data_IF_911238385289
#
_entry.id   IF_911238385289
#
_cell.length_a   1.000
_cell.length_b   1.000
_cell.length_c   1.000
_cell.angle_alpha   90.00
_cell.angle_beta   90.00
_cell.angle_gamma   90.00
#
_symmetry.space_group_name_H-M   'P 1'
#
loop_
_entity.id
_entity.type
_entity.pdbx_description
1 polymer ?
#
# COMPACT_ATOMS: atom_id res chain seq x y z
N UNK A 1 31.76 -26.64 -14.10
CA UNK A 1 30.00 -26.71 -13.91
C UNK A 1 30.28 -25.31 -13.19
N UNK A 2 28.84 -24.60 -14.08
CA UNK A 2 28.72 -23.06 -13.54
C UNK A 2 27.51 -23.56 -12.49
N UNK A 3 27.82 -22.78 -11.43
CA UNK A 3 26.67 -22.73 -10.10
C UNK A 3 25.41 -21.79 -10.79
N UNK A 4 24.36 -22.11 -10.48
CA UNK A 4 23.00 -21.74 -10.78
C UNK A 4 23.25 -19.81 -10.73
N UNK A 5 23.99 -19.64 -9.41
CA UNK A 5 24.39 -18.12 -9.63
C UNK A 5 25.03 -17.24 -10.21
N UNK A 6 26.03 -18.19 -10.80
CA UNK A 6 27.06 -17.57 -11.61
C UNK A 6 26.25 -17.24 -13.27
N UNK A 7 24.88 -18.04 -13.13
CA UNK A 7 24.51 -18.22 -14.41
C UNK A 7 23.36 -16.85 -14.23
N UNK A 8 23.09 -16.22 -13.03
CA UNK A 8 22.14 -14.97 -13.03
C UNK A 8 20.77 -15.28 -12.86
N UNK A 9 20.30 -16.94 -12.67
CA UNK A 9 19.32 -17.08 -12.78
C UNK A 9 18.61 -16.77 -11.27
N UNK A 10 19.06 -16.13 -10.02
CA UNK A 10 18.49 -16.12 -8.79
C UNK A 10 18.84 -14.39 -8.37
N UNK A 11 18.13 -13.79 -7.99
CA UNK A 11 18.02 -12.42 -7.66
C UNK A 11 18.11 -13.00 -5.99
N UNK A 12 18.93 -11.87 -5.61
CA UNK A 12 18.91 -11.86 -3.70
C UNK A 12 17.68 -11.56 -3.17
N UNK A 13 17.16 -12.20 -2.00
CA UNK A 13 16.04 -12.30 -1.40
C UNK A 13 15.77 -10.73 -0.87
N UNK A 14 15.02 -9.98 -1.07
CA UNK A 14 15.01 -8.17 -0.95
C UNK A 14 14.39 -8.60 0.79
N UNK A 15 14.83 -7.59 1.63
CA UNK A 15 13.84 -7.58 2.88
C UNK A 15 12.47 -7.87 3.22
N UNK A 16 11.70 -7.34 2.18
CA UNK A 16 10.66 -7.13 2.26
C UNK A 16 10.68 -8.90 1.75
N UNK A 17 10.34 -9.38 0.60
CA UNK A 17 10.13 -10.78 0.83
C UNK A 17 10.63 -11.51 1.73
N UNK A 18 11.87 -11.18 2.49
CA UNK A 18 12.51 -12.13 4.01
C UNK A 18 10.71 -11.58 4.74
N UNK A 19 10.73 -10.85 5.32
CA UNK A 19 9.40 -10.35 6.15
C UNK A 19 8.36 -11.56 6.01
N UNK A 20 7.89 -11.19 4.65
CA UNK A 20 6.67 -12.13 3.69
C UNK A 20 6.95 -13.69 4.14
N UNK A 21 7.83 -14.27 4.02
CA UNK A 21 8.80 -15.63 4.34
C UNK A 21 8.40 -16.18 5.65
N UNK A 22 8.98 -14.80 6.41
CA UNK A 22 9.01 -15.06 7.83
C UNK A 22 7.95 -15.13 8.94
N UNK A 23 6.63 -14.23 7.75
CA UNK A 23 5.24 -14.37 8.45
C UNK A 23 4.44 -15.36 8.47
N UNK A 24 4.90 -16.36 7.51
CA UNK A 24 4.32 -17.56 7.39
C UNK A 24 4.84 -18.90 8.05
N UNK A 25 6.33 -18.96 7.35
CA UNK A 25 7.06 -20.07 7.71
C UNK A 25 7.78 -19.54 9.55
N UNK A 26 7.67 -18.59 9.85
CA UNK A 26 8.68 -18.37 11.06
C UNK A 26 7.77 -18.55 12.50
N UNK A 27 6.14 -19.34 12.40
CA UNK A 27 6.08 -20.05 13.03
C UNK A 27 6.22 -21.05 13.62
N UNK A 28 6.44 -22.13 12.73
CA UNK A 28 6.78 -23.72 12.76
C UNK A 28 8.22 -24.16 12.80
N UNK A 29 9.54 -23.72 13.49
CA UNK A 29 10.55 -24.29 14.28
C UNK A 29 10.59 -25.83 14.98
N UNK A 30 9.39 -26.13 14.26
CA UNK A 30 8.82 -27.51 15.35
C UNK A 30 9.59 -28.73 15.19
N UNK A 31 9.90 -29.20 16.16
CA UNK A 31 10.67 -30.04 16.67
C UNK A 31 9.73 -31.63 16.08
N UNK A 32 10.47 -32.36 15.20
CA UNK A 32 9.47 -33.30 15.12
C UNK A 32 9.27 -33.78 16.02
N UNK A 33 7.25 -34.30 16.21
CA UNK A 33 7.22 -34.92 17.64
C UNK A 33 6.67 -35.80 17.77
N UNK A 34 8.20 -36.75 18.21
CA UNK A 34 8.61 -38.25 18.66
C UNK A 34 7.62 -38.55 19.58
N UNK A 35 6.99 -37.83 20.59
CA UNK A 35 6.31 -38.38 21.79
C UNK A 35 5.22 -37.40 22.48
N UNK A 36 4.01 -37.37 23.25
CA UNK A 36 3.56 -36.58 23.58
C UNK A 36 4.38 -35.81 25.05
N UNK A 37 5.45 -35.69 25.16
CA UNK A 37 5.92 -35.05 26.57
C UNK A 37 6.05 -33.44 26.17
N UNK A 38 5.81 -32.57 26.86
CA UNK A 38 6.08 -31.08 27.21
C UNK A 38 7.31 -30.44 26.62
N UNK A 39 7.73 -30.08 25.81
CA UNK A 39 9.06 -29.61 25.75
C UNK A 39 9.57 -28.18 26.56
N UNK A 40 10.10 -27.95 27.72
CA UNK A 40 9.86 -27.15 28.67
C UNK A 40 10.39 -25.79 28.27
N UNK A 41 11.78 -25.95 26.79
CA UNK A 41 12.23 -24.64 26.02
C UNK A 41 10.67 -23.70 25.49
N UNK A 42 9.76 -24.10 24.92
CA UNK A 42 8.70 -23.81 24.11
C UNK A 42 7.50 -23.74 24.74
N UNK A 43 7.70 -24.13 25.75
CA UNK A 43 6.29 -23.94 26.94
C UNK A 43 6.37 -23.13 27.67
N UNK A 44 4.98 -22.74 28.35
CA UNK A 44 4.78 -21.40 28.95
C UNK A 44 5.42 -21.20 30.12
N UNK A 45 6.78 -20.27 30.43
CA UNK A 45 7.26 -19.89 31.84
C UNK A 45 6.32 -19.32 32.06
N UNK A 46 6.36 -19.03 33.75
CA UNK A 46 5.85 -18.44 34.45
C UNK A 46 6.33 -16.70 34.24
N UNK A 47 5.35 -15.60 33.75
CA UNK A 47 5.69 -14.54 33.71
C UNK A 47 6.74 -13.61 34.78
N UNK A 48 8.01 -13.39 34.29
CA UNK A 48 9.12 -13.00 35.51
C UNK A 48 8.16 -12.00 35.58
N UNK A 49 8.54 -11.05 37.15
CA UNK A 49 8.03 -9.74 37.57
C UNK A 49 8.29 -8.77 36.76
N UNK A 50 8.06 -7.72 36.23
CA UNK A 50 8.67 -7.01 35.18
C UNK A 50 9.69 -6.33 35.94
N UNK A 51 10.74 -6.19 35.89
CA UNK A 51 12.18 -5.58 36.50
C UNK A 51 12.14 -4.50 35.32
N UNK A 52 11.97 -3.18 36.32
CA UNK A 52 11.91 -1.59 35.71
C UNK A 52 12.92 -1.52 34.46
N UNK A 53 12.96 -2.30 33.34
CA UNK A 53 14.17 -1.55 32.39
C UNK A 53 14.04 -0.04 32.66
N UNK A 54 14.95 0.47 32.90
CA UNK A 54 15.55 2.12 32.66
C UNK A 54 15.17 2.34 31.15
N UNK A 55 14.26 2.97 31.03
CA UNK A 55 13.70 3.22 29.62
C UNK A 55 15.11 4.19 29.20
N UNK A 56 16.14 4.11 28.24
CA UNK A 56 16.83 4.89 27.70
C UNK A 56 16.34 6.00 27.00
N UNK A 57 15.69 7.05 27.61
CA UNK A 57 14.67 8.39 27.66
C UNK A 57 15.87 9.05 26.02
N UNK A 58 16.87 8.64 25.86
CA UNK A 58 17.73 8.70 24.76
C UNK A 58 17.26 7.99 23.46
N UNK A 59 16.43 6.94 23.84
CA UNK A 59 15.97 6.78 22.29
C UNK A 59 14.84 7.42 21.64
N UNK A 60 15.47 8.29 20.77
CA UNK A 60 15.12 9.43 19.99
C UNK A 60 13.95 8.67 19.58
N UNK A 61 12.04 9.28 19.93
CA UNK A 61 11.31 9.09 19.80
C UNK A 61 11.16 9.63 18.22
N UNK A 62 11.15 8.51 17.46
CA UNK A 62 10.56 9.27 15.79
C UNK A 62 9.62 10.05 15.87
N UNK A 63 9.40 11.40 15.73
CA UNK A 63 8.33 12.55 16.42
C UNK A 63 7.80 12.46 14.43
N UNK A 64 6.61 12.44 13.91
CA UNK A 64 6.53 12.70 12.59
C UNK A 64 6.89 14.17 12.30
N UNK A 65 7.03 14.39 11.41
CA UNK A 65 7.03 16.09 10.85
C UNK A 65 6.02 16.49 9.89
N UNK A 66 5.86 15.23 8.96
CA UNK A 66 5.26 15.40 7.60
C UNK A 66 4.26 14.21 7.61
N UNK A 67 3.11 14.64 6.99
CA UNK A 67 1.94 13.20 7.64
C UNK A 67 1.29 13.13 6.06
N UNK A 68 1.31 12.40 5.79
CA UNK A 68 0.97 11.78 4.29
C UNK A 68 -0.29 10.61 4.22
N UNK A 69 -1.15 11.14 3.35
CA UNK A 69 -2.32 9.48 2.74
C UNK A 69 -2.03 9.17 1.55
N UNK A 70 -2.22 7.60 1.26
CA UNK A 70 -1.94 7.54 0.05
C UNK A 70 -2.56 5.78 -0.42
N UNK A 71 -2.79 6.14 -1.73
CA UNK A 71 -3.48 4.72 -2.46
C UNK A 71 -2.56 4.27 -3.36
N UNK A 72 -2.81 3.01 -3.67
CA UNK A 72 -1.64 2.35 -4.79
C UNK A 72 -3.44 2.14 -5.94
N UNK A 73 -2.63 2.06 -6.78
CA UNK A 73 -3.71 0.92 -8.38
C UNK A 73 -2.74 0.47 -8.75
N UNK A 74 -2.87 -1.08 -9.04
CA UNK A 74 -2.14 -2.01 -9.44
C UNK A 74 -2.96 -2.88 -10.27
N UNK A 75 -1.88 -3.65 -10.94
CA UNK A 75 -2.74 -4.94 -12.65
C UNK A 75 -3.38 -5.56 -11.18
N UNK A 76 -4.57 -6.67 -11.46
CA UNK A 76 -5.02 -7.82 -11.10
C UNK A 76 -4.94 -8.81 -11.53
N UNK A 77 -4.31 -9.18 -12.57
CA UNK A 77 -3.71 -10.41 -13.40
C UNK A 77 -2.23 -10.53 -12.86
N UNK A 78 -2.55 -12.12 -12.37
CA UNK A 78 -0.67 -12.81 -11.70
C UNK A 78 -0.47 -11.78 -10.25
N UNK A 79 0.61 -12.09 -10.52
CA UNK A 79 1.36 -11.01 -9.48
C UNK A 79 1.21 -9.57 -10.36
N UNK A 80 0.66 -8.79 -8.74
CA UNK A 80 0.01 -7.24 -9.01
C UNK A 80 0.88 -6.40 -8.69
N UNK A 81 1.41 -5.84 -9.52
CA UNK A 81 1.99 -4.69 -9.81
C UNK A 81 1.85 -3.12 -9.75
N UNK A 82 1.99 -2.48 -9.05
CA UNK A 82 1.74 -0.93 -8.62
C UNK A 82 1.76 -0.27 -10.19
N UNK A 83 1.26 0.64 -10.26
CA UNK A 83 0.87 1.77 -11.97
C UNK A 83 0.81 2.65 -11.93
N UNK A 84 0.14 2.84 -10.46
CA UNK A 84 -0.03 4.52 -9.93
C UNK A 84 -0.03 4.96 -8.70
N UNK A 85 0.47 5.81 -8.05
CA UNK A 85 0.16 6.04 -6.50
C UNK A 85 -0.51 7.49 -6.04
N UNK A 86 -1.04 7.93 -5.56
CA UNK A 86 -2.17 9.06 -5.31
C UNK A 86 -1.57 9.28 -4.26
N UNK A 87 -0.79 10.53 -3.44
CA UNK A 87 -0.85 11.04 -1.89
C UNK A 87 -0.81 12.34 -2.11
N UNK A 88 -1.70 12.85 -0.72
CA UNK A 88 -2.15 13.83 -0.22
C UNK A 88 -1.30 14.04 0.93
N UNK A 89 -0.80 15.33 1.48
CA UNK A 89 -0.60 16.03 2.51
C UNK A 89 -1.37 16.06 3.59
N UNK A 90 -1.50 16.03 4.72
CA UNK A 90 -2.58 16.19 5.85
C UNK A 90 -3.15 18.18 5.59
N UNK A 91 -1.61 18.70 5.72
CA UNK A 91 -2.42 20.63 5.57
C UNK A 91 -2.69 20.72 4.44
N UNK A 92 -2.64 20.07 3.19
CA UNK A 92 -3.63 19.59 1.76
C UNK A 92 -2.18 21.21 1.41
N UNK A 93 -1.06 21.24 1.37
CA UNK A 93 0.16 21.69 0.32
C UNK A 93 0.42 20.80 -0.64
N UNK A 94 0.68 19.20 -0.64
CA UNK A 94 0.88 17.90 -2.05
C UNK A 94 -0.35 17.49 -1.97
N UNK A 95 -0.40 17.32 -3.28
CA UNK A 95 -2.15 16.74 -3.81
C UNK A 95 -1.29 16.00 -5.24
N UNK A 96 -0.49 15.20 -5.64
CA UNK A 96 0.59 14.56 -6.47
C UNK A 96 -0.25 13.53 -6.72
N UNK A 97 0.42 12.77 -8.21
CA UNK A 97 0.08 11.52 -8.61
C UNK A 97 0.99 10.79 -9.27
N UNK A 98 1.73 9.50 -9.22
CA UNK A 98 3.02 8.94 -9.65
C UNK A 98 2.32 7.84 -10.66
N UNK A 99 2.26 7.75 -12.37
CA UNK A 99 2.37 7.20 -12.99
C UNK A 99 3.81 6.01 -13.40
N UNK A 100 3.46 4.96 -13.53
CA UNK A 100 4.63 3.84 -14.22
C UNK A 100 4.64 2.80 -13.14
N UNK A 101 5.50 1.83 -13.80
CA UNK A 101 6.10 0.59 -13.09
C UNK A 101 6.99 1.14 -11.39
N UNK A 102 7.73 2.30 -11.48
CA UNK A 102 8.55 2.55 -10.57
C UNK A 102 7.53 3.31 -9.40
N UNK A 103 6.62 3.81 -10.00
CA UNK A 103 5.65 4.51 -8.67
C UNK A 103 5.88 4.46 -7.32
N UNK A 104 6.17 3.23 -6.91
CA UNK A 104 6.61 3.49 -5.79
C UNK A 104 7.99 3.40 -4.55
N UNK A 105 8.61 3.71 -5.75
CA UNK A 105 10.28 4.20 -5.79
C UNK A 105 10.06 5.58 -6.01
N UNK A 106 9.81 5.70 -6.87
CA UNK A 106 9.75 7.26 -6.73
C UNK A 106 8.97 8.62 -6.00
N UNK A 107 7.83 7.83 -5.60
CA UNK A 107 7.16 8.37 -4.27
C UNK A 107 8.23 7.98 -3.12
N UNK A 108 8.71 7.29 -3.11
CA UNK A 108 9.43 7.57 -1.57
C UNK A 108 10.85 8.08 -1.91
N UNK A 109 11.35 8.40 -3.11
CA UNK A 109 12.18 9.35 -3.13
C UNK A 109 11.47 10.89 -3.19
N UNK A 110 10.49 11.00 -3.86
CA UNK A 110 9.35 12.42 -2.83
C UNK A 110 9.07 12.44 -1.73
N UNK A 111 9.40 12.01 -0.85
CA UNK A 111 8.83 11.98 0.80
C UNK A 111 9.75 12.80 1.37
N UNK A 112 9.62 13.51 2.20
CA UNK A 112 10.90 13.68 3.53
C UNK A 112 11.12 13.12 4.42
N UNK A 113 11.98 13.31 5.30
CA UNK A 113 12.42 12.44 6.21
C UNK A 113 11.70 12.81 7.56
N UNK A 114 11.31 12.32 8.14
CA UNK A 114 10.13 11.91 8.99
C UNK A 114 9.02 11.69 8.77
N UNK A 115 8.35 11.39 8.01
CA UNK A 115 7.29 10.79 7.09
C UNK A 115 6.59 10.08 7.58
N UNK A 116 5.03 10.20 7.66
CA UNK A 116 4.43 9.56 8.54
C UNK A 116 3.09 9.19 7.60
N UNK A 117 2.75 7.81 6.91
CA UNK A 117 2.09 7.54 6.16
C UNK A 117 1.09 7.08 6.03
N UNK A 118 -0.47 6.95 5.78
CA UNK A 118 -1.24 6.02 6.56
C UNK A 118 -1.55 5.46 4.71
N UNK A 119 -1.94 4.19 4.92
CA UNK A 119 -3.02 3.81 3.89
C UNK A 119 -3.71 3.38 4.43
N UNK A 120 -4.95 3.12 3.85
CA UNK A 120 -6.04 2.17 3.81
C UNK A 120 -6.03 0.54 3.64
N UNK A 121 -6.33 -0.12 4.89
CA UNK A 121 -6.18 -1.59 4.37
C UNK A 121 -4.57 -2.14 3.82
N UNK A 122 -3.83 -0.96 4.64
CA UNK A 122 -2.42 -1.30 3.94
C UNK A 122 -1.52 -2.63 4.50
N UNK A 123 -2.45 -3.87 4.52
CA UNK A 123 -1.11 -5.46 4.61
C UNK A 123 -1.18 -5.66 2.72
N UNK A 124 -1.76 -5.12 1.78
CA UNK A 124 -1.68 -5.11 0.46
C UNK A 124 -0.64 -4.43 0.13
N UNK A 125 -0.91 -3.28 0.23
CA UNK A 125 0.03 -1.86 -0.16
C UNK A 125 1.49 -1.95 0.47
N UNK A 126 1.70 -2.32 1.48
CA UNK A 126 3.15 -2.46 1.97
C UNK A 126 3.76 -3.61 1.62
N UNK A 127 3.49 -4.48 0.78
CA UNK A 127 4.22 -5.14 -0.46
C UNK A 127 4.69 -4.36 -1.48
N UNK A 128 4.55 -3.17 -1.98
CA UNK A 128 5.17 -2.29 -2.83
C UNK A 128 6.02 -1.80 -2.49
N UNK A 129 5.93 -1.10 -0.91
CA UNK A 129 6.80 -0.39 -0.59
C UNK A 129 8.67 -0.97 -0.11
N UNK A 130 7.83 -2.35 0.75
CA UNK A 130 8.45 -2.57 1.88
C UNK A 130 10.23 -3.24 0.79
N UNK A 131 10.21 -3.95 -0.12
CA UNK A 131 11.20 -4.29 -1.56
C UNK A 131 11.73 -3.21 -1.30
N UNK A 132 11.41 -1.83 -1.35
CA UNK A 132 12.23 -0.83 -1.39
C UNK A 132 13.12 -0.35 -0.54
N UNK A 133 12.74 -0.56 0.86
CA UNK A 133 12.82 0.10 2.23
C UNK A 133 14.89 -0.13 2.42
N UNK A 134 15.44 0.24 2.79
CA UNK A 134 16.56 0.28 3.10
C UNK A 134 17.05 -0.19 4.26
N UNK A 135 15.91 -0.04 5.06
CA UNK A 135 16.01 -0.72 6.40
C UNK A 135 14.86 -1.06 7.06
N UNK A 136 14.31 -1.95 7.86
CA UNK A 136 13.13 -2.16 8.36
C UNK A 136 13.41 -1.72 10.02
N UNK A 137 13.46 -0.91 10.89
CA UNK A 137 13.50 -0.81 11.88
C UNK A 137 12.33 -0.91 12.79
N UNK A 138 13.14 -1.52 13.89
CA UNK A 138 12.03 -2.33 15.16
C UNK A 138 11.33 -3.28 15.17
N UNK A 139 10.53 -3.80 15.69
CA UNK A 139 9.66 -4.86 15.41
C UNK A 139 8.27 -3.99 14.70
N UNK A 140 7.46 -4.85 13.52
CA UNK A 140 6.83 -4.56 13.03
C UNK A 140 5.41 -4.34 14.12
N UNK A 141 4.39 -3.87 13.44
CA UNK A 141 3.12 -4.07 14.95
C UNK A 141 2.40 -4.51 13.83
N UNK A 142 1.95 -6.24 13.85
CA UNK A 142 1.39 -7.09 13.06
C UNK A 142 0.05 -7.22 14.37
N UNK A 143 -1.38 -7.98 13.85
CA UNK A 143 -2.53 -7.79 14.79
C UNK A 143 -3.04 -8.93 13.69
N UNK A 144 -2.81 -10.03 13.71
CA UNK A 144 -3.18 -11.58 13.15
C UNK A 144 -2.38 -11.50 11.59
N UNK A 145 -3.22 -11.26 10.67
CA UNK A 145 -2.96 -11.39 9.28
C UNK A 145 -2.53 -9.82 8.76
N UNK A 146 -3.21 -9.03 9.77
CA UNK A 146 -3.02 -7.36 9.57
C UNK A 146 -1.73 -6.86 9.94
N UNK A 147 -1.00 -6.44 8.85
CA UNK A 147 0.20 -5.02 8.94
C UNK A 147 -0.56 -3.77 9.79
N UNK A 148 -0.38 -3.66 10.88
CA UNK A 148 -1.04 -2.19 11.54
C UNK A 148 0.05 -0.85 11.41
N UNK A 149 1.32 -1.41 11.63
CA UNK A 149 2.64 -0.22 12.01
C UNK A 149 4.26 -1.24 10.89
N UNK A 150 4.36 -0.31 10.39
CA UNK A 150 6.07 -0.37 9.82
C UNK A 150 7.03 0.51 10.08
N UNK A 151 7.88 0.51 10.49
CA UNK A 151 8.74 1.59 10.61
C UNK A 151 10.07 1.24 10.03
N UNK A 152 11.20 2.39 9.17
CA UNK A 152 12.12 1.94 8.13
C UNK A 152 12.94 3.06 7.98
N UNK A 153 13.99 2.59 6.59
CA UNK A 153 14.75 3.96 6.66
C UNK A 153 14.44 3.51 4.66
N UNK A 154 14.91 4.49 4.18
CA UNK A 154 14.83 4.67 2.96
C UNK A 154 15.53 5.64 2.40
N UNK A 155 17.12 5.01 2.19
CA UNK A 155 17.88 6.08 1.85
C UNK A 155 18.57 7.37 2.47
N UNK A 156 18.91 6.89 4.12
CA UNK A 156 18.70 7.57 5.34
C UNK A 156 17.09 8.15 5.62
N UNK A 157 16.29 8.23 5.16
CA UNK A 157 15.40 9.01 5.56
C UNK A 157 14.54 8.21 6.72
N UNK A 158 13.92 8.66 7.70
CA UNK A 158 12.90 8.15 8.75
C UNK A 158 11.40 8.05 7.87
N UNK A 159 11.09 6.78 7.69
CA UNK A 159 9.74 6.59 7.20
C UNK A 159 8.77 5.82 8.13
N UNK A 160 7.40 6.15 8.95
CA UNK A 160 6.77 5.18 9.30
C UNK A 160 5.25 5.17 8.44
N UNK A 161 5.06 3.53 8.30
CA UNK A 161 3.82 3.77 7.18
C UNK A 161 2.50 2.97 8.36
N UNK A 162 1.38 3.58 8.16
CA UNK A 162 0.54 3.00 9.19
C UNK A 162 -0.88 2.55 8.95
N UNK A 163 -1.55 1.48 9.07
CA UNK A 163 -3.05 1.11 8.34
C UNK A 163 -3.79 2.19 9.01
N UNK A 164 -4.33 3.07 8.26
CA UNK A 164 -5.83 3.33 9.25
C UNK A 164 -6.94 2.91 9.36
N UNK A 165 -7.17 1.30 8.84
CA UNK A 165 -8.17 0.46 8.91
C UNK A 165 -7.77 -0.34 10.16
N UNK A 166 -7.06 0.15 10.90
CA UNK A 166 -6.99 -0.10 12.53
C UNK A 166 -7.49 0.94 13.32
N UNK A 167 -7.48 2.18 12.62
CA UNK A 167 -8.33 3.27 13.84
C UNK A 167 -9.84 3.16 13.58
N UNK A 168 -10.19 2.52 12.07
CA UNK A 168 -11.28 3.29 11.37
C UNK A 168 -11.55 1.67 9.95
N UNK A 169 -12.58 0.76 11.38
CA UNK A 169 -12.62 -0.38 11.25
C UNK A 169 -13.83 -0.86 9.87
N UNK A 170 -14.19 0.05 8.53
CA UNK A 170 -14.87 0.16 7.70
C UNK A 170 -14.01 -0.11 6.11
N UNK A 171 -15.54 -0.22 5.69
CA UNK A 171 -14.85 0.22 4.07
C UNK A 171 -15.09 1.31 3.56
N UNK A 172 -14.19 1.69 2.72
CA UNK A 172 -14.29 3.56 2.27
C UNK A 172 -15.89 3.81 1.78
N UNK A 173 -16.31 2.87 1.01
CA UNK A 173 -17.58 3.24 0.15
C UNK A 173 -18.73 3.15 1.70
N UNK A 174 -18.97 2.97 2.79
CA UNK A 174 -19.54 3.19 3.71
C UNK A 174 -19.59 4.53 4.77
N UNK A 175 -18.10 4.99 4.31
CA UNK A 175 -17.90 6.41 5.39
C UNK A 175 -18.78 7.47 4.86
N UNK A 176 -19.25 7.61 3.78
CA UNK A 176 -20.12 8.83 3.46
C UNK A 176 -21.40 8.42 4.19
N UNK A 177 -21.69 7.81 4.08
CA UNK A 177 -22.96 7.56 5.41
C UNK A 177 -22.64 7.36 6.56
N UNK A 178 -21.52 7.42 7.22
CA UNK A 178 -21.38 7.40 8.53
C UNK A 178 -20.83 8.96 9.03
N UNK A 179 -20.03 9.77 8.21
CA UNK A 179 -20.16 11.24 8.46
C UNK A 179 -20.78 12.46 7.78
N UNK A 180 -22.22 11.78 7.36
CA UNK A 180 -22.85 12.61 6.11
C UNK A 180 -22.08 13.67 5.60
N UNK A 181 -21.41 12.85 4.72
CA UNK A 181 -20.32 13.86 3.72
C UNK A 181 -21.16 13.88 1.98
N UNK A 182 -21.08 14.69 1.14
CA UNK A 182 -21.44 14.89 0.25
C UNK A 182 -20.12 13.83 -0.47
N UNK A 183 -20.89 12.75 -1.51
CA UNK A 183 -19.76 11.90 -2.24
C UNK A 183 -19.56 12.95 -3.42
N UNK A 184 -18.48 13.16 -4.05
CA UNK A 184 -17.96 13.46 -5.49
C UNK A 184 -19.09 12.21 -6.62
N UNK A 185 -18.33 12.28 -7.75
CA UNK A 185 -19.13 11.17 -8.34
C UNK A 185 -19.15 10.01 -8.35
N UNK A 186 -20.03 9.57 -8.88
CA UNK A 186 -20.09 7.78 -8.63
C UNK A 186 -18.47 7.35 -9.11
N UNK A 187 -18.29 6.38 -8.50
CA UNK A 187 -17.01 5.47 -8.94
C UNK A 187 -17.39 4.65 -9.73
N UNK A 188 -16.29 4.70 -10.72
CA UNK A 188 -16.29 3.40 -11.85
C UNK A 188 -15.26 3.19 -12.68
N UNK A 189 -14.98 1.98 -11.64
CA UNK A 189 -12.87 1.98 -12.22
C UNK A 189 -13.17 -0.04 -12.95
N UNK A 190 -12.70 -0.08 -14.48
CA UNK A 190 -12.42 -0.80 -15.00
C UNK A 190 -11.35 -1.45 -14.43
N UNK A 191 -10.89 -2.05 -12.53
CA UNK A 191 -9.74 -2.99 -11.93
C UNK A 191 -9.66 -3.78 -13.53
N UNK A 192 -10.24 -4.93 -13.57
CA UNK A 192 -9.35 -6.11 -14.52
C UNK A 192 -9.48 -5.69 -15.85
N UNK A 193 -9.41 -3.98 -16.29
CA UNK A 193 -8.70 -3.93 -17.40
C UNK A 193 -7.24 -3.60 -17.80
N UNK A 194 -7.17 -3.09 -16.44
CA UNK A 194 -5.58 -2.68 -16.04
C UNK A 194 -4.39 -3.82 -15.99
N UNK A 195 -4.52 -4.80 -16.87
CA UNK A 195 -3.73 -6.08 -16.79
C UNK A 195 -2.51 -5.16 -16.99
N UNK A 196 -1.09 -6.56 -16.80
CA UNK A 196 0.24 -5.71 -17.15
C UNK A 196 0.40 -5.64 -18.16
N UNK A 197 -0.27 -6.66 -19.38
CA UNK A 197 -0.10 -6.31 -20.62
C UNK A 197 -0.31 -4.97 -21.25
N UNK A 198 -1.69 -4.41 -20.68
CA UNK A 198 -2.27 -3.01 -21.32
C UNK A 198 -0.64 -2.32 -20.61
N UNK A 199 -0.91 -2.69 -19.22
CA UNK A 199 0.26 -1.11 -18.55
C UNK A 199 2.13 -1.16 -19.44
N UNK A 200 2.49 -2.38 -19.82
CA UNK A 200 3.07 -2.59 -20.41
C UNK A 200 3.45 -1.80 -22.17
N UNK A 201 2.22 -1.13 -22.06
CA UNK A 201 2.26 -0.18 -23.06
C UNK A 201 2.21 0.52 -23.06
N UNK A 202 3.46 1.91 -23.67
CA UNK A 202 3.56 3.08 -23.01
C UNK A 202 2.91 3.87 -23.88
N UNK A 203 2.18 3.79 -24.55
CA UNK A 203 0.94 4.87 -25.34
C UNK A 203 -0.21 5.30 -24.56
N UNK A 204 -0.13 5.01 -23.13
CA UNK A 204 -1.25 4.50 -22.04
C UNK A 204 -2.53 4.75 -22.82
N UNK A 205 -3.05 4.38 -23.60
CA UNK A 205 -4.62 4.19 -24.55
C UNK A 205 -5.59 3.23 -24.22
N UNK A 206 -6.28 3.61 -23.67
CA UNK A 206 -7.24 2.16 -23.42
C UNK A 206 -8.47 2.39 -24.71
N UNK A 207 -8.53 1.15 -25.03
CA UNK A 207 -10.47 1.11 -25.84
C UNK A 207 -11.33 1.01 -25.05
N UNK A 208 -12.13 1.90 -25.16
CA UNK A 208 -13.73 2.36 -24.60
C UNK A 208 -14.55 0.97 -24.62
N UNK A 209 -14.70 0.63 -25.45
CA UNK A 209 -15.46 -0.84 -25.68
C UNK A 209 -14.94 -2.46 -24.83
N UNK A 210 -13.41 -2.24 -24.85
CA UNK A 210 -12.80 -3.99 -23.72
C UNK A 210 -13.06 -3.08 -22.38
N UNK A 211 -12.86 -1.59 -21.90
CA UNK A 211 -12.80 -1.64 -20.83
C UNK A 211 -14.47 -1.81 -20.11
N UNK A 212 -15.31 -0.99 -20.93
CA UNK A 212 -16.97 -1.55 -20.57
C UNK A 212 -17.22 -3.19 -20.42
N UNK A 213 -16.85 -3.90 -20.74
CA UNK A 213 -16.51 -5.39 -20.53
C UNK A 213 -16.20 -5.77 -18.69
N UNK A 214 -15.58 -4.77 -18.65
CA UNK A 214 -15.37 -4.74 -16.71
C UNK A 214 -15.84 -4.25 -15.78
N UNK A 215 -16.77 -3.62 -16.18
CA UNK A 215 -17.93 -2.65 -15.38
C UNK A 215 -19.33 -3.25 -15.63
N UNK A 216 -20.44 -2.83 -15.02
CA UNK A 216 -21.42 -2.75 -15.26
C UNK A 216 -22.68 -1.60 -15.17
N UNK A 217 -21.43 -0.13 -15.34
CA UNK A 217 -22.27 1.08 -15.69
C UNK A 217 -21.25 1.97 -16.38
N UNK A 218 -21.70 1.87 -17.45
CA UNK A 218 -20.88 2.17 -19.10
C UNK A 218 -21.67 3.41 -19.08
N UNK A 219 -22.65 3.97 -18.93
CA UNK A 219 -22.95 5.58 -19.05
C UNK A 219 -22.28 6.35 -17.76
N UNK A 220 -21.94 5.84 -16.59
CA UNK A 220 -21.37 6.82 -15.91
C UNK A 220 -20.00 6.41 -16.38
N UNK A 221 -19.26 5.45 -16.98
CA UNK A 221 -17.94 5.32 -17.40
C UNK A 221 -18.24 6.50 -18.17
N UNK A 222 -18.66 6.74 -19.34
CA UNK A 222 -18.53 7.61 -20.06
C UNK A 222 -18.46 9.00 -19.84
N UNK A 223 -19.20 9.28 -19.00
CA UNK A 223 -19.63 10.64 -18.49
C UNK A 223 -18.22 11.38 -17.54
N UNK A 224 -17.69 10.15 -17.07
CA UNK A 224 -16.55 10.21 -16.43
C UNK A 224 -15.27 10.56 -17.37
N UNK A 225 -15.05 9.53 -18.67
CA UNK A 225 -14.24 10.20 -19.64
C UNK A 225 -13.99 11.63 -19.87
N UNK A 226 -15.24 12.07 -20.40
CA UNK A 226 -15.93 13.20 -21.25
C UNK A 226 -15.66 14.51 -20.02
N UNK A 227 -15.82 13.98 -19.11
CA UNK A 227 -15.43 14.75 -17.74
C UNK A 227 -14.48 15.73 -17.49
N UNK A 228 -13.29 14.51 -17.65
CA UNK A 228 -12.12 14.51 -17.36
C UNK A 228 -10.51 15.10 -18.51
N UNK A 229 -10.37 16.19 -18.58
CA UNK A 229 -9.93 17.20 -19.45
C UNK A 229 -8.73 16.37 -19.89
N UNK A 230 -9.05 15.99 -21.59
CA UNK A 230 -7.93 15.55 -22.04
C UNK A 230 -8.11 14.07 -21.41
N UNK A 231 -8.81 13.29 -21.07
CA UNK A 231 -9.19 11.79 -21.03
C UNK A 231 -9.40 11.27 -22.11
N UNK A 232 -10.46 11.90 -22.78
CA UNK A 232 -11.20 11.16 -24.23
C UNK A 232 -10.24 11.47 -25.20
N UNK A 233 -9.64 10.56 -25.69
CA UNK A 233 -8.34 10.44 -26.68
C UNK A 233 -9.31 10.79 -28.20
N UNK A 234 -10.47 9.55 -28.45
CA UNK A 234 -11.26 10.02 -30.07
C UNK A 234 -12.40 9.12 -29.48
N UNK A 235 -13.31 8.50 -30.56
CA UNK A 235 -14.33 8.08 -30.46
C UNK A 235 -14.20 6.38 -29.72
N UNK A 236 -13.30 5.96 -29.25
CA UNK A 236 -12.75 4.79 -29.26
C UNK A 236 -12.03 4.47 -28.11
N UNK A 237 -10.98 5.29 -27.73
CA UNK A 237 -10.08 5.32 -26.73
C UNK A 237 -10.33 6.34 -25.65
N UNK A 238 -9.59 6.55 -24.31
CA UNK A 238 -9.54 7.05 -23.59
C UNK A 238 -7.87 6.87 -22.84
N UNK A 239 -7.19 7.75 -22.28
CA UNK A 239 -6.20 7.92 -21.30
C UNK A 239 -6.04 7.18 -20.12
N UNK A 240 -5.36 6.17 -20.11
CA UNK A 240 -5.54 5.10 -19.00
C UNK A 240 -5.25 5.52 -17.62
N UNK A 241 -3.94 6.57 -17.75
CA UNK A 241 -3.28 7.39 -16.92
C UNK A 241 -4.01 8.42 -16.13
N UNK A 242 -4.85 9.39 -16.97
CA UNK A 242 -6.05 10.47 -16.57
C UNK A 242 -6.87 9.74 -15.72
N UNK A 243 -7.21 8.86 -16.33
CA UNK A 243 -8.73 8.42 -15.89
C UNK A 243 -7.81 7.76 -14.56
N UNK A 244 -7.33 6.73 -14.52
CA UNK A 244 -6.90 5.79 -13.62
C UNK A 244 -6.51 7.21 -12.30
N UNK A 245 -5.36 8.24 -12.72
CA UNK A 245 -4.77 9.47 -11.52
C UNK A 245 -6.04 10.00 -10.95
N UNK A 246 -7.40 9.99 -12.06
CA UNK A 246 -8.56 10.63 -11.37
C UNK A 246 -9.38 10.25 -10.10
N UNK A 247 -9.37 8.65 -10.31
CA UNK A 247 -10.00 8.43 -9.28
C UNK A 247 -8.91 7.94 -7.58
N UNK A 248 -7.75 7.72 -8.07
CA UNK A 248 -6.74 7.31 -7.15
C UNK A 248 -6.87 8.96 -6.48
N UNK A 249 -6.68 9.45 -6.94
CA UNK A 249 -6.86 11.42 -6.50
C UNK A 249 -8.31 11.44 -5.48
N UNK A 250 -9.52 10.81 -6.26
CA UNK A 250 -10.70 11.11 -5.14
C UNK A 250 -10.48 10.14 -3.87
N UNK A 251 -10.39 8.93 -4.39
CA UNK A 251 -10.02 8.15 -3.38
C UNK A 251 -9.25 8.77 -2.23
N UNK A 252 -7.65 8.99 -2.38
CA UNK A 252 -6.91 9.27 -1.68
C UNK A 252 -7.64 10.70 -0.86
N UNK A 253 -8.29 11.72 -1.16
CA UNK A 253 -8.83 12.83 -1.14
C UNK A 253 -10.07 12.66 -0.19
N UNK A 254 -10.79 11.74 -0.55
CA UNK A 254 -12.04 10.83 0.54
C UNK A 254 -11.57 10.47 1.77
N UNK A 255 -10.39 9.72 1.55
CA UNK A 255 -9.37 8.87 2.71
C UNK A 255 -9.15 9.74 3.87
N UNK A 256 -8.32 10.85 3.09
CA UNK A 256 -7.79 11.65 3.97
C UNK A 256 -8.73 13.11 5.04
N UNK A 257 -9.87 13.02 4.43
CA UNK A 257 -11.13 14.07 4.79
C UNK A 257 -11.47 13.20 5.71
N UNK A 258 -11.88 12.07 5.62
CA UNK A 258 -12.56 11.20 6.48
C UNK A 258 -11.64 10.80 7.50
N UNK A 259 -10.73 10.67 7.66
CA UNK A 259 -9.41 10.10 8.70
C UNK A 259 -9.62 11.38 9.76
N UNK A 260 -9.13 12.63 9.08
CA UNK A 260 -8.94 14.02 9.90
C UNK A 260 -10.24 14.48 10.76
N UNK A 261 -11.58 13.94 10.17
CA UNK A 261 -12.76 13.79 10.95
C UNK A 261 -12.92 13.14 12.13
N UNK A 262 -12.64 12.38 12.36
CA UNK A 262 -12.26 11.16 13.57
C UNK A 262 -11.73 10.99 14.78
N UNK A 263 -12.53 12.04 15.77
CA UNK A 263 -11.35 12.46 17.15
C UNK A 263 -10.53 11.28 17.40
N UNK A 264 -9.08 11.63 17.37
CA UNK A 264 -7.60 10.56 17.53
C UNK A 264 -7.58 10.28 18.61
#
# INVERSE_FOLDING_TARGET
>A
MKTLWECKYFEPISYGELFTYTTDLYKQNLAPFKDLTYAPKYCVQLKKKAESKEVNKAKCKFIPEHVFFADFECSTDGFHKAFNICYDSEDGSVSESIWGQNCATEFLERLPDKSLIYFHNLSYDINFILRHMTEVKGTPIIKGSRTMQITGLYKGRAIIIKDSYSVINKKLKLFPAMFNLQTGPKEVFPYNYYSSVLLANDNRTGVISEACKFIHDADTFMKNIDSIKGCRIDENHFDLEKYSTFYCKQRCKNFKRRFCKVPQ
#
